data_IF_518129071579
#
_entry.id   IF_518129071579
#
_cell.length_a   1.000
_cell.length_b   1.000
_cell.length_c   1.000
_cell.angle_alpha   90.00
_cell.angle_beta   90.00
_cell.angle_gamma   90.00
#
_symmetry.space_group_name_H-M   'P 1'
#
loop_
_entity.id
_entity.type
_entity.pdbx_description
1 polymer ?
#
# COMPACT_ATOMS: atom_id res chain seq x y z
N UNK A 1 -46.81 18.32 4.09
CA UNK A 1 -45.97 17.84 2.69
C UNK A 1 -44.78 18.91 2.62
N UNK A 2 -43.47 18.14 1.73
CA UNK A 2 -42.51 18.02 2.17
C UNK A 2 -42.01 19.53 1.42
N UNK A 3 -41.45 20.23 2.51
CA UNK A 3 -40.63 21.24 2.23
C UNK A 3 -39.00 20.73 0.97
N UNK A 4 -39.04 20.81 0.21
CA UNK A 4 -37.28 20.78 -0.35
C UNK A 4 -36.85 21.56 -0.14
N UNK A 5 -35.81 21.18 1.06
CA UNK A 5 -34.58 21.66 1.36
C UNK A 5 -33.36 21.24 0.13
N UNK A 6 -32.59 22.58 -0.64
CA UNK A 6 -31.30 22.48 -0.73
C UNK A 6 -30.92 20.88 -1.07
N UNK A 7 -30.54 20.58 -2.40
CA UNK A 7 -29.59 20.21 -3.17
C UNK A 7 -28.21 20.35 -2.63
N UNK A 8 -27.41 20.07 -1.90
CA UNK A 8 -26.10 21.06 -1.91
C UNK A 8 -25.48 19.72 -2.88
N UNK A 9 -25.05 20.37 -3.93
CA UNK A 9 -24.03 19.81 -4.96
C UNK A 9 -22.75 18.84 -3.97
N UNK A 10 -23.28 17.62 -4.95
CA UNK A 10 -22.33 17.01 -3.94
C UNK A 10 -21.06 16.88 -5.19
N UNK A 11 -20.04 17.45 -4.19
CA UNK A 11 -18.83 17.80 -5.28
C UNK A 11 -17.86 16.47 -4.83
N UNK A 12 -17.86 15.73 -5.73
CA UNK A 12 -17.05 14.70 -5.75
C UNK A 12 -15.45 14.89 -4.98
N UNK A 13 -15.15 15.03 -3.86
CA UNK A 13 -13.88 15.19 -3.89
C UNK A 13 -13.37 13.77 -4.76
N UNK A 14 -12.91 14.28 -5.59
CA UNK A 14 -11.66 12.98 -6.09
C UNK A 14 -10.99 13.29 -5.16
N UNK A 15 -10.96 11.80 -4.60
CA UNK A 15 -9.23 11.68 -3.64
C UNK A 15 -8.14 12.01 -4.71
N UNK A 16 -7.19 12.49 -4.50
CA UNK A 16 -5.93 12.31 -5.51
C UNK A 16 -5.45 10.89 -5.40
N UNK A 17 -5.56 10.72 -6.88
CA UNK A 17 -5.51 9.20 -7.29
C UNK A 17 -4.47 8.90 -7.04
N UNK A 18 -4.08 8.07 -6.35
CA UNK A 18 -2.46 7.49 -6.11
C UNK A 18 -1.93 6.87 -7.28
N UNK A 19 -0.44 7.46 -7.58
CA UNK A 19 0.43 7.13 -8.73
C UNK A 19 0.44 5.85 -8.80
N UNK A 20 0.19 5.18 -10.32
CA UNK A 20 0.30 3.77 -10.38
C UNK A 20 1.91 4.01 -11.00
N UNK A 21 2.80 3.06 -10.63
CA UNK A 21 4.53 2.99 -11.34
C UNK A 21 4.30 1.25 -11.79
N UNK A 22 4.53 1.32 -12.96
CA UNK A 22 4.97 -0.03 -13.74
C UNK A 22 6.44 -0.08 -13.51
N UNK A 23 6.78 -1.37 -13.13
CA UNK A 23 8.33 -1.73 -12.62
C UNK A 23 8.30 -2.73 -13.78
N UNK A 24 7.82 -3.65 -14.77
CA UNK A 24 7.70 -4.46 -15.76
C UNK A 24 9.23 -4.59 -16.62
N UNK A 25 9.05 -2.86 -16.80
CA UNK A 25 11.05 -2.77 -17.63
C UNK A 25 11.86 -2.78 -16.59
N UNK A 26 11.96 -3.15 -15.30
CA UNK A 26 13.21 -3.16 -14.65
C UNK A 26 13.20 -4.74 -14.77
N UNK A 27 12.57 -5.46 -15.33
CA UNK A 27 12.94 -7.05 -15.33
C UNK A 27 14.34 -7.27 -16.54
N UNK A 28 13.48 -6.32 -17.88
CA UNK A 28 14.52 -6.42 -18.89
C UNK A 28 15.86 -6.77 -18.52
N UNK A 29 16.90 -7.45 -18.94
CA UNK A 29 17.88 -7.84 -19.20
C UNK A 29 18.76 -7.23 -20.17
N UNK A 30 18.51 -5.51 -20.26
CA UNK A 30 19.46 -5.24 -21.51
C UNK A 30 20.51 -5.01 -20.11
N UNK A 31 21.67 -5.58 -21.37
CA UNK A 31 23.13 -5.27 -20.88
C UNK A 31 23.49 -3.80 -20.61
N UNK A 32 22.95 -2.98 -21.40
CA UNK A 32 22.41 -1.64 -21.22
C UNK A 32 22.33 -1.24 -19.64
N UNK A 33 22.85 -0.75 -19.11
CA UNK A 33 22.51 0.09 -17.32
C UNK A 33 21.89 0.82 -17.40
N UNK A 34 20.74 1.56 -18.95
CA UNK A 34 19.89 2.17 -18.78
C UNK A 34 18.23 1.97 -18.01
N UNK A 35 18.62 2.19 -16.84
CA UNK A 35 17.32 2.42 -16.32
C UNK A 35 16.50 3.09 -17.25
N UNK A 36 15.03 3.07 -16.69
CA UNK A 36 13.98 3.25 -17.81
C UNK A 36 14.01 5.12 -16.84
N UNK A 37 14.40 5.75 -17.31
CA UNK A 37 14.85 7.58 -16.79
C UNK A 37 13.49 7.77 -16.39
N UNK A 38 12.62 7.59 -17.40
CA UNK A 38 10.94 7.82 -17.11
C UNK A 38 10.15 7.38 -15.66
N UNK A 39 10.55 6.15 -15.57
CA UNK A 39 10.20 5.74 -14.37
C UNK A 39 10.62 6.10 -12.66
N UNK A 40 12.04 5.99 -12.87
CA UNK A 40 13.09 6.87 -11.93
C UNK A 40 12.25 8.71 -11.72
N UNK A 41 12.27 9.50 -13.17
CA UNK A 41 11.54 10.26 -12.35
C UNK A 41 10.18 9.99 -11.59
N UNK A 42 9.36 9.08 -12.16
CA UNK A 42 8.04 8.89 -11.66
C UNK A 42 7.95 8.95 -10.10
N UNK A 43 8.37 8.29 -10.13
CA UNK A 43 9.08 7.64 -8.42
C UNK A 43 9.51 8.68 -7.68
N UNK A 44 10.61 9.39 -8.05
CA UNK A 44 11.02 10.49 -7.28
C UNK A 44 10.16 11.06 -6.70
N UNK A 45 9.51 11.82 -7.36
CA UNK A 45 7.93 12.49 -7.72
C UNK A 45 7.24 12.07 -6.19
N UNK A 46 6.70 10.52 -6.76
CA UNK A 46 5.80 10.34 -5.96
C UNK A 46 6.14 10.16 -4.49
N UNK A 47 7.45 9.90 -4.51
CA UNK A 47 7.89 9.73 -3.15
C UNK A 47 8.44 11.01 -2.56
N UNK A 48 8.63 12.71 -3.11
CA UNK A 48 8.81 13.69 -2.67
C UNK A 48 7.42 14.22 -2.53
N UNK A 49 6.20 14.33 -3.32
CA UNK A 49 5.18 15.19 -3.38
C UNK A 49 4.03 14.81 -2.76
N UNK A 50 3.46 13.25 -2.70
CA UNK A 50 2.88 12.14 -2.45
C UNK A 50 2.99 11.46 -1.05
N UNK A 51 4.58 10.81 -1.08
CA UNK A 51 4.33 9.71 -0.20
C UNK A 51 4.26 8.47 0.10
N UNK A 52 3.22 8.14 -1.12
CA UNK A 52 2.75 6.69 -1.96
C UNK A 52 2.09 6.77 -3.24
N UNK A 53 2.38 5.40 -3.64
CA UNK A 53 2.15 4.77 -4.54
C UNK A 53 1.61 3.44 -5.30
N UNK A 54 0.88 3.23 -6.12
CA UNK A 54 0.43 1.70 -6.16
C UNK A 54 1.74 1.41 -7.43
N UNK A 55 2.52 -0.41 -6.81
CA UNK A 55 3.90 -0.67 -7.80
C UNK A 55 2.77 -1.58 -8.70
N UNK A 56 2.62 -1.82 -9.83
CA UNK A 56 2.67 -2.84 -10.57
C UNK A 56 4.37 -3.45 -11.58
N UNK A 57 3.84 -5.01 -12.15
CA UNK A 57 5.15 -5.08 -12.66
C UNK A 57 6.30 -5.23 -12.08
N UNK A 58 6.17 -5.62 -10.31
CA UNK A 58 7.41 -5.39 -9.64
C UNK A 58 7.61 -6.83 -9.43
N UNK A 59 7.60 -7.86 -9.98
CA UNK A 59 7.88 -9.38 -10.40
C UNK A 59 7.88 -9.88 -9.11
N UNK A 60 7.05 -9.80 -8.29
CA UNK A 60 6.64 -10.99 -7.12
C UNK A 60 5.77 -11.89 -7.70
N UNK A 61 5.88 -13.36 -7.52
CA UNK A 61 5.18 -14.25 -7.85
C UNK A 61 3.33 -14.06 -7.18
N UNK A 62 2.60 -13.77 -7.60
CA UNK A 62 1.31 -14.10 -7.36
C UNK A 62 0.95 -14.98 -6.26
N UNK A 63 1.57 -16.84 -6.61
CA UNK A 63 1.73 -18.06 -5.69
C UNK A 63 2.24 -16.88 -4.09
N UNK A 64 3.15 -16.30 -3.94
CA UNK A 64 4.25 -16.20 -2.67
C UNK A 64 3.56 -14.92 -2.04
N UNK A 65 2.51 -14.04 -2.95
CA UNK A 65 1.49 -13.47 -2.51
C UNK A 65 0.42 -13.72 -1.63
N UNK A 66 -0.34 -14.70 -2.50
CA UNK A 66 -1.53 -15.53 -1.36
C UNK A 66 -0.98 -16.39 -0.52
N UNK A 67 0.20 -16.62 -0.39
CA UNK A 67 0.57 -17.59 0.53
C UNK A 67 1.19 -16.90 1.62
N UNK A 68 1.71 -16.02 1.54
CA UNK A 68 1.49 -14.64 2.60
C UNK A 68 0.46 -14.32 3.26
N UNK A 69 -0.26 -14.03 2.38
CA UNK A 69 -1.76 -13.37 3.07
C UNK A 69 -2.11 -14.45 3.40
N UNK A 70 -2.13 -15.78 3.30
CA UNK A 70 -2.64 -16.95 3.80
C UNK A 70 -2.06 -17.35 5.32
N UNK A 71 -1.10 -17.20 5.44
CA UNK A 71 0.16 -17.40 6.81
C UNK A 71 -0.43 -16.26 7.82
N UNK A 72 -0.41 -14.93 7.09
CA UNK A 72 -0.94 -13.63 8.06
C UNK A 72 -2.04 -13.85 8.28
N UNK A 73 -3.56 -14.54 7.78
CA UNK A 73 -4.72 -14.53 8.50
C UNK A 73 -4.76 -15.64 9.53
N UNK A 74 -3.98 -16.86 8.99
CA UNK A 74 -3.28 -18.13 10.09
C UNK A 74 -3.00 -17.11 11.33
N UNK A 75 -1.91 -16.39 11.33
CA UNK A 75 -1.28 -16.28 12.45
C UNK A 75 -2.42 -15.14 13.41
N UNK A 76 -3.19 -14.12 12.42
CA UNK A 76 -4.21 -13.34 13.18
C UNK A 76 -5.44 -14.30 13.82
N UNK A 77 -5.51 -15.71 13.28
CA UNK A 77 -6.39 -16.34 13.84
C UNK A 77 -6.15 -17.07 15.19
N UNK A 78 -4.90 -16.52 15.77
CA UNK A 78 -4.46 -17.40 16.73
C UNK A 78 -4.99 -16.51 17.92
N UNK A 79 -4.82 -17.39 19.05
CA UNK A 79 -5.56 -16.45 20.26
C UNK A 79 -4.92 -15.63 20.94
N UNK A 80 -4.95 -14.61 20.85
CA UNK A 80 -4.74 -13.24 21.51
C UNK A 80 -3.74 -13.14 22.83
N UNK A 81 -3.68 -14.60 23.33
CA UNK A 81 -2.38 -14.57 24.36
C UNK A 81 -1.26 -15.11 23.50
N UNK A 82 -1.37 -15.61 22.42
CA UNK A 82 -0.31 -16.37 21.49
C UNK A 82 0.47 -15.34 21.30
N UNK A 83 -0.59 -14.49 20.23
CA UNK A 83 -0.03 -13.27 19.27
C UNK A 83 0.24 -12.38 20.27
N UNK A 84 0.50 -11.96 21.24
CA UNK A 84 0.69 -10.85 22.12
C UNK A 84 2.08 -11.39 23.10
N UNK A 85 2.77 -12.93 22.83
CA UNK A 85 4.00 -13.18 23.01
C UNK A 85 4.99 -12.47 22.15
N UNK A 86 4.67 -12.18 21.05
CA UNK A 86 5.66 -11.71 19.80
C UNK A 86 5.21 -10.22 19.43
N UNK A 87 4.31 -9.78 20.20
CA UNK A 87 4.33 -8.13 19.99
C UNK A 87 5.57 -7.75 20.35
N UNK A 88 6.03 -6.26 19.67
CA UNK A 88 6.67 -5.54 20.36
C UNK A 88 6.36 -5.09 21.49
N UNK A 89 7.57 -5.50 22.22
CA UNK A 89 7.69 -4.79 23.39
C UNK A 89 6.81 -3.23 23.90
N UNK A 90 6.69 -2.85 22.90
CA UNK A 90 6.95 -1.04 23.04
C UNK A 90 4.84 -0.26 23.46
N UNK A 91 4.24 -1.64 23.13
CA UNK A 91 2.83 -1.83 23.32
C UNK A 91 2.53 -2.43 24.46
N UNK A 92 3.30 -3.18 25.45
CA UNK A 92 2.67 -4.28 26.10
C UNK A 92 2.77 -3.63 27.70
N UNK A 93 3.89 -2.55 27.99
CA UNK A 93 4.39 -1.76 29.11
C UNK A 93 3.93 -0.18 29.30
N UNK A 94 3.08 0.32 28.58
CA UNK A 94 2.28 1.39 28.53
C UNK A 94 1.97 1.00 29.87
N UNK A 95 1.93 2.14 31.03
CA UNK A 95 0.59 2.60 32.06
C UNK A 95 -0.18 2.54 31.42
N UNK A 96 -1.54 2.52 31.89
CA UNK A 96 -2.65 2.30 31.63
C UNK A 96 -2.84 3.93 32.63
N UNK A 97 -3.13 4.54 31.68
CA UNK A 97 -3.29 6.51 31.97
C UNK A 97 -4.94 6.23 32.72
#
# INVERSE_FOLDING_TARGET
>A
LSSVAAHSELVLHTDPVLPVIDFSSFASKNDTNDYPRDIIKKLANACEHVGFFYAIGHGIPNELLQRTLSVTRQLFNLDSKIKNQYASRLFVNSPKV
#
